data_IF_600824843969
#
_entry.id   IF_600824843969
#
_cell.length_a   1.000
_cell.length_b   1.000
_cell.length_c   1.000
_cell.angle_alpha   90.00
_cell.angle_beta   90.00
_cell.angle_gamma   90.00
#
_symmetry.space_group_name_H-M   'P 1'
#
loop_
_entity.id
_entity.type
_entity.pdbx_description
1 polymer ?
#
# COMPACT_ATOMS: atom_id res chain seq x y z
N UNK A 1 -10.41 15.45 18.28
CA UNK A 1 -10.09 14.60 17.33
C UNK A 1 -8.41 13.49 17.10
N UNK A 2 -7.74 14.24 17.40
CA UNK A 2 -6.40 12.90 17.38
C UNK A 2 -6.49 12.07 18.75
N UNK A 3 -6.98 11.92 19.68
CA UNK A 3 -7.45 11.12 20.94
C UNK A 3 -8.11 9.62 20.19
N UNK A 4 -9.12 9.92 19.68
CA UNK A 4 -10.09 8.90 19.24
C UNK A 4 -9.47 8.26 18.30
N UNK A 5 -7.94 8.35 17.32
CA UNK A 5 -7.30 7.73 16.48
C UNK A 5 -6.38 7.39 17.02
N UNK A 6 -5.82 7.98 18.02
CA UNK A 6 -4.81 7.06 18.80
C UNK A 6 -5.33 6.07 19.73
N UNK A 7 -6.59 6.05 20.16
CA UNK A 7 -7.81 5.17 21.15
C UNK A 7 -7.72 3.87 20.40
N UNK A 8 -7.88 3.74 18.83
CA UNK A 8 -8.21 3.27 18.01
C UNK A 8 -7.19 2.07 18.25
N UNK A 9 -5.65 2.32 18.35
CA UNK A 9 -4.80 1.65 18.07
C UNK A 9 -4.05 1.00 18.86
N UNK A 10 -4.57 1.45 20.13
CA UNK A 10 -3.91 1.01 21.72
C UNK A 10 -4.91 0.16 22.71
N UNK A 11 -6.47 0.35 22.74
CA UNK A 11 -7.35 0.09 23.10
C UNK A 11 -8.93 0.68 23.03
N UNK A 12 -9.74 -0.18 23.17
CA UNK A 12 -11.09 -0.40 23.06
C UNK A 12 -11.50 0.01 21.60
N UNK A 13 -11.00 -0.40 20.68
CA UNK A 13 -11.01 -0.04 19.38
C UNK A 13 -12.76 -0.02 18.87
N UNK A 14 -13.55 -0.34 19.61
CA UNK A 14 -15.28 -0.63 19.15
C UNK A 14 -15.99 0.73 19.54
N UNK A 15 -15.62 0.78 20.87
CA UNK A 15 -16.06 2.74 21.33
C UNK A 15 -15.42 3.55 20.77
N UNK A 16 -13.92 3.34 20.18
CA UNK A 16 -13.82 4.63 19.80
C UNK A 16 -14.00 4.72 18.40
N UNK A 17 -14.68 3.73 17.63
CA UNK A 17 -15.01 3.17 16.14
C UNK A 17 -16.27 3.90 16.29
N UNK A 18 -17.05 3.64 17.42
CA UNK A 18 -18.64 4.21 17.50
C UNK A 18 -18.82 5.94 18.00
N UNK A 19 -17.77 6.46 18.43
CA UNK A 19 -17.39 7.97 18.56
C UNK A 19 -17.51 7.99 17.48
N UNK A 20 -16.64 8.28 16.75
CA UNK A 20 -16.42 8.32 15.28
C UNK A 20 -17.68 8.21 14.61
N UNK A 21 -18.17 6.91 14.42
CA UNK A 21 -19.50 6.85 13.94
C UNK A 21 -20.75 7.82 14.42
N UNK A 22 -20.74 8.56 15.55
CA UNK A 22 -22.04 9.35 16.44
C UNK A 22 -21.07 10.40 15.98
N UNK A 23 -20.20 10.96 15.58
CA UNK A 23 -19.69 12.34 15.21
C UNK A 23 -20.45 12.95 13.75
N UNK A 24 -20.63 12.04 13.00
CA UNK A 24 -21.36 12.25 11.98
C UNK A 24 -20.24 12.95 10.89
N UNK A 25 -19.00 13.29 11.05
CA UNK A 25 -17.99 13.51 10.22
C UNK A 25 -17.39 12.91 9.59
N UNK A 26 -17.55 13.04 8.22
CA UNK A 26 -17.34 12.13 7.28
C UNK A 26 -15.37 12.21 6.99
N UNK A 27 -15.10 13.09 7.18
CA UNK A 27 -13.61 13.18 7.37
C UNK A 27 -12.91 12.18 8.26
N UNK A 28 -13.18 11.73 8.80
CA UNK A 28 -12.87 10.41 9.35
C UNK A 28 -12.78 8.91 8.88
N UNK A 29 -13.61 9.30 7.21
CA UNK A 29 -13.73 8.02 6.18
C UNK A 29 -12.25 7.43 5.92
N UNK A 30 -10.87 8.17 5.39
CA UNK A 30 -9.75 7.92 5.04
C UNK A 30 -9.33 7.14 6.26
N UNK A 31 -9.72 7.14 7.66
CA UNK A 31 -8.66 6.84 8.79
C UNK A 31 -9.27 5.39 8.90
N UNK A 32 -11.00 4.99 8.93
CA UNK A 32 -11.25 3.89 8.57
C UNK A 32 -11.14 3.34 7.84
N UNK A 33 -10.79 3.62 6.60
CA UNK A 33 -10.34 2.58 5.56
C UNK A 33 -9.07 2.48 5.64
N UNK A 34 -8.00 3.03 6.15
CA UNK A 34 -6.83 2.39 6.43
C UNK A 34 -6.76 1.13 7.93
N UNK A 35 -7.67 1.72 8.91
CA UNK A 35 -7.93 0.64 9.60
C UNK A 35 -8.40 -0.87 9.27
N UNK A 36 -9.50 -0.81 8.32
CA UNK A 36 -10.10 -1.90 8.14
C UNK A 36 -8.95 -2.90 6.99
N UNK A 37 -7.46 -2.28 5.99
CA UNK A 37 -6.04 -3.02 5.79
C UNK A 37 -5.75 -3.66 7.20
N UNK A 38 -5.43 -2.78 8.46
CA UNK A 38 -4.80 -3.19 9.63
C UNK A 38 -5.37 -4.32 10.85
N UNK A 39 -6.71 -4.65 10.35
CA UNK A 39 -7.38 -5.27 10.98
C UNK A 39 -7.33 -6.96 10.28
N UNK A 40 -6.23 -7.39 10.04
CA UNK A 40 -6.11 -8.81 9.28
C UNK A 40 -5.87 -9.94 10.35
N UNK A 41 -6.56 -9.99 11.55
CA UNK A 41 -7.31 -11.13 12.66
C UNK A 41 -8.42 -11.07 12.68
N UNK A 42 -9.23 -10.69 11.65
CA UNK A 42 -10.61 -11.12 12.03
C UNK A 42 -11.28 -10.70 13.04
N UNK A 43 -11.41 -9.58 14.54
CA UNK A 43 -11.82 -9.35 15.26
C UNK A 43 -12.94 -9.02 14.94
N UNK A 44 -14.38 -10.07 14.38
CA UNK A 44 -15.35 -9.69 13.40
C UNK A 44 -16.06 -8.49 14.40
N UNK A 45 -16.11 -8.18 15.71
CA UNK A 45 -16.78 -7.26 16.55
C UNK A 45 -16.06 -6.16 15.86
N UNK A 46 -15.13 -5.89 15.47
CA UNK A 46 -14.20 -4.38 15.21
C UNK A 46 -14.51 -4.04 13.70
N UNK A 47 -14.58 -5.20 12.80
CA UNK A 47 -14.57 -5.56 11.35
C UNK A 47 -16.04 -5.03 11.29
N UNK A 48 -16.95 -4.88 11.97
CA UNK A 48 -18.65 -4.93 11.85
C UNK A 48 -18.40 -3.37 12.40
N UNK A 49 -18.19 -3.06 13.35
CA UNK A 49 -18.06 -1.71 14.01
C UNK A 49 -17.45 -0.68 12.68
N UNK A 50 -16.53 -1.16 12.23
CA UNK A 50 -15.73 -0.34 10.74
C UNK A 50 -16.50 -0.08 9.70
N UNK A 51 -17.19 -1.18 9.32
CA UNK A 51 -18.15 -1.38 8.23
C UNK A 51 -19.47 -0.66 8.57
N UNK A 52 -20.34 -0.86 9.92
CA UNK A 52 -21.30 -0.34 10.25
C UNK A 52 -20.75 1.84 10.03
N UNK A 53 -19.60 2.30 10.65
CA UNK A 53 -19.18 3.25 11.15
C UNK A 53 -19.07 4.11 9.47
N UNK A 54 -18.23 3.46 8.27
CA UNK A 54 -18.30 3.54 7.00
C UNK A 54 -19.74 3.86 6.12
N UNK A 55 -20.70 2.73 6.55
CA UNK A 55 -21.48 3.13 5.71
C UNK A 55 -22.52 4.01 6.25
N UNK A 56 -22.62 4.85 7.82
CA UNK A 56 -23.05 5.85 8.49
C UNK A 56 -22.29 6.94 8.15
N UNK A 57 -21.23 7.03 7.85
CA UNK A 57 -20.49 8.27 7.63
C UNK A 57 -20.65 8.61 5.67
N UNK A 58 -21.09 7.37 4.92
CA UNK A 58 -20.87 7.62 3.48
C UNK A 58 -22.39 8.09 3.55
N UNK A 59 -23.18 7.43 3.87
CA UNK A 59 -24.79 7.29 3.28
C UNK A 59 -25.36 8.68 2.88
N UNK A 60 -24.81 9.79 3.57
CA UNK A 60 -25.41 11.23 3.20
C UNK A 60 -24.79 11.57 1.90
N UNK A 61 -23.30 10.98 1.31
CA UNK A 61 -22.53 11.75 0.50
C UNK A 61 -22.85 11.19 -1.10
N UNK A 62 -23.32 9.72 -1.08
CA UNK A 62 -23.70 9.52 -2.52
C UNK A 62 -25.20 8.54 -2.44
N UNK A 63 -25.69 8.06 -1.34
CA UNK A 63 -26.76 7.33 -0.71
C UNK A 63 -26.54 5.72 -1.46
N UNK A 64 -25.37 5.24 -1.11
CA UNK A 64 -24.84 4.27 -1.39
C UNK A 64 -24.80 3.38 0.65
N UNK A 65 -25.44 2.65 0.64
CA UNK A 65 -25.72 1.75 1.93
C UNK A 65 -24.34 0.60 1.26
N UNK A 66 -23.44 0.25 1.86
CA UNK A 66 -22.25 -0.70 1.45
C UNK A 66 -22.67 -2.34 2.56
N UNK A 67 -24.03 -2.50 1.95
CA UNK A 67 -24.62 -3.90 2.44
C UNK A 67 -22.89 -4.91 2.49
N UNK A 68 -22.64 -5.18 3.36
CA UNK A 68 -21.29 -6.30 3.92
C UNK A 68 -20.88 -6.96 3.02
N UNK A 69 -20.42 -6.70 1.72
CA UNK A 69 -19.85 -7.35 0.67
C UNK A 69 -18.26 -6.23 -0.07
N UNK A 70 -17.73 -5.55 0.55
CA UNK A 70 -16.84 -4.89 0.25
C UNK A 70 -15.98 -4.55 1.23
N UNK A 71 -14.69 -5.51 0.34
CA UNK A 71 -13.35 -5.52 0.23
C UNK A 71 -13.10 -4.36 0.74
N UNK A 72 -11.33 -4.36 1.48
CA UNK A 72 -10.80 -2.91 2.03
C UNK A 72 -10.42 -2.41 0.65
N UNK A 73 -9.86 -2.89 -0.87
CA UNK A 73 -9.94 -2.65 -2.27
C UNK A 73 -11.01 -1.42 -2.78
N UNK A 74 -12.22 -1.80 -2.44
CA UNK A 74 -13.59 -1.12 -2.75
C UNK A 74 -13.66 -0.05 -2.48
N UNK A 75 -13.90 -0.29 -0.84
CA UNK A 75 -13.43 1.57 0.10
C UNK A 75 -12.63 2.18 -0.77
N UNK A 76 -11.09 1.89 -0.85
CA UNK A 76 -9.99 2.60 -1.42
C UNK A 76 -10.63 3.35 -2.98
N UNK A 77 -11.23 2.75 -3.94
CA UNK A 77 -11.54 2.47 -4.68
C UNK A 77 -13.04 4.21 -4.51
N UNK A 78 -13.69 3.83 -4.21
CA UNK A 78 -14.81 4.79 -3.70
C UNK A 78 -14.22 5.79 -2.56
N UNK A 79 -13.37 5.95 -1.90
CA UNK A 79 -12.65 7.06 -1.35
C UNK A 79 -12.21 7.85 -2.51
N UNK A 80 -11.30 7.23 -3.47
CA UNK A 80 -10.49 8.18 -4.62
C UNK A 80 -11.73 8.82 -5.51
N UNK A 81 -12.81 7.87 -5.75
CA UNK A 81 -14.21 8.79 -6.60
C UNK A 81 -14.62 10.08 -5.88
N UNK A 82 -15.03 10.11 -4.51
CA UNK A 82 -15.20 10.97 -3.62
C UNK A 82 -14.88 11.84 -3.13
N UNK A 83 -13.18 12.16 -2.89
CA UNK A 83 -12.45 12.27 -2.72
C UNK A 83 -12.46 13.24 -1.24
N UNK A 84 -12.49 12.63 -0.23
CA UNK A 84 -12.68 13.10 0.84
C UNK A 84 -11.42 13.93 2.00
N UNK A 85 -11.19 15.05 2.22
CA UNK A 85 -10.55 15.55 2.80
C UNK A 85 -9.97 14.73 4.41
N UNK A 86 -9.19 13.99 4.33
CA UNK A 86 -8.64 14.09 6.12
C UNK A 86 -8.69 14.83 7.02
N UNK A 87 -8.94 14.15 8.28
CA UNK A 87 -8.91 15.46 9.42
C UNK A 87 -7.15 15.64 9.48
N UNK A 88 -7.12 17.27 10.47
CA UNK A 88 -5.80 17.22 10.62
C UNK A 88 -4.99 16.10 11.33
N UNK A 89 -4.15 16.22 10.98
CA UNK A 89 -2.55 15.08 11.90
C UNK A 89 -3.03 13.91 11.10
N UNK A 90 -3.89 13.22 10.04
CA UNK A 90 -4.17 12.26 9.67
C UNK A 90 -2.70 11.43 9.04
N UNK A 91 -1.80 12.41 8.90
CA UNK A 91 -0.70 12.25 7.51
C UNK A 91 0.10 11.50 8.89
N UNK A 92 0.75 12.18 10.60
CA UNK A 92 1.35 11.73 11.08
C UNK A 92 0.44 10.42 12.01
N UNK A 93 -0.84 10.46 12.15
CA UNK A 93 -1.48 9.05 12.14
C UNK A 93 -1.27 8.23 11.59
N UNK A 94 -1.29 7.90 10.17
CA UNK A 94 -0.87 6.77 9.13
C UNK A 94 0.15 6.67 9.12
N UNK A 95 1.14 7.28 9.40
CA UNK A 95 2.48 7.03 9.25
C UNK A 95 3.51 6.10 10.68
N UNK A 96 2.15 6.96 11.58
CA UNK A 96 2.35 6.39 12.98
C UNK A 96 1.76 4.15 12.87
N UNK A 97 0.65 4.62 12.42
CA UNK A 97 0.16 3.01 11.87
C UNK A 97 0.89 2.16 11.20
N UNK A 98 1.57 2.80 9.98
CA UNK A 98 2.50 2.13 9.40
C UNK A 98 3.79 1.41 10.39
N UNK A 99 4.24 1.95 11.32
CA UNK A 99 5.29 1.33 12.10
C UNK A 99 4.45 0.11 12.85
N UNK A 100 3.32 -0.26 12.99
CA UNK A 100 2.88 -1.21 13.55
C UNK A 100 3.63 -2.76 12.26
N UNK A 101 3.86 -2.32 11.06
CA UNK A 101 4.25 -3.07 9.99
C UNK A 101 6.08 -2.98 9.94
N UNK A 102 6.84 -1.85 9.58
CA UNK A 102 7.46 -1.71 9.44
C UNK A 102 7.98 -0.30 10.16
N UNK A 103 9.18 -0.11 11.45
CA UNK A 103 9.45 0.85 12.05
C UNK A 103 9.48 2.10 11.48
N UNK A 104 10.69 1.88 10.01
CA UNK A 104 11.42 2.67 9.08
C UNK A 104 10.28 3.04 8.11
N UNK A 105 8.61 2.63 8.13
CA UNK A 105 7.34 3.74 6.99
C UNK A 105 7.01 4.66 8.01
N UNK A 106 7.37 4.60 9.47
CA UNK A 106 7.11 6.38 10.24
C UNK A 106 7.67 7.16 9.17
N UNK A 107 9.27 7.02 8.73
CA UNK A 107 9.78 8.22 7.96
C UNK A 107 9.33 8.95 6.69
N UNK A 108 8.03 8.28 6.23
CA UNK A 108 7.33 8.40 5.00
C UNK A 108 6.04 9.31 5.20
N UNK A 109 5.32 9.52 6.21
CA UNK A 109 4.21 9.97 6.55
C UNK A 109 4.38 10.56 7.83
N UNK A 110 4.45 12.07 7.95
CA UNK A 110 4.75 12.43 8.99
C UNK A 110 3.44 14.21 9.12
N UNK A 111 3.65 15.14 10.17
CA UNK A 111 2.72 16.06 10.05
C UNK A 111 3.93 17.21 9.02
N UNK A 112 2.42 17.63 8.42
CA UNK A 112 3.24 18.37 7.50
C UNK A 112 4.01 18.35 6.17
N UNK A 113 3.97 16.72 6.00
CA UNK A 113 4.83 16.16 5.06
C UNK A 113 4.14 16.96 3.54
N UNK A 114 4.99 16.75 2.68
CA UNK A 114 4.98 17.68 1.38
C UNK A 114 4.38 16.72 0.30
N UNK A 115 3.42 17.20 -0.11
CA UNK A 115 2.28 15.93 -1.10
C UNK A 115 1.55 16.64 -2.04
N UNK A 116 1.48 15.80 -3.25
CA UNK A 116 1.08 16.57 -4.30
C UNK A 116 -0.14 15.37 -5.31
N UNK A 117 -0.57 14.85 -4.02
CA UNK A 117 -1.43 13.98 -4.06
C UNK A 117 -2.40 13.90 -2.60
N UNK A 118 -3.43 13.09 -2.40
CA UNK A 118 -4.20 12.99 -1.45
C UNK A 118 -3.79 12.35 -0.88
N UNK A 119 -3.25 12.43 0.86
CA UNK A 119 -2.61 11.26 1.54
C UNK A 119 -3.68 10.17 1.99
N UNK A 120 -5.03 10.19 1.69
CA UNK A 120 -5.55 9.10 1.52
C UNK A 120 -5.42 8.11 0.23
N UNK A 121 -4.74 8.45 -0.65
CA UNK A 121 -4.62 7.36 -1.38
C UNK A 121 -3.08 6.74 -1.48
N UNK A 122 -2.49 7.65 0.06
CA UNK A 122 -1.11 6.43 -0.23
C UNK A 122 -1.10 5.45 0.20
N UNK A 123 -1.74 4.15 -0.28
CA UNK A 123 -1.30 2.44 0.45
C UNK A 123 -0.43 1.86 1.04
N UNK A 124 -0.45 1.35 1.86
CA UNK A 124 0.33 0.15 1.97
C UNK A 124 0.54 -1.29 1.70
N UNK A 125 1.15 -1.19 0.49
CA UNK A 125 1.57 -2.82 -0.72
C UNK A 125 1.66 -3.60 -0.29
N UNK A 126 1.87 -4.34 0.77
CA UNK A 126 1.94 -5.85 1.31
C UNK A 126 3.24 -6.24 1.68
N UNK A 127 4.45 -5.31 1.82
CA UNK A 127 5.16 -6.02 2.14
C UNK A 127 6.23 -4.81 2.66
N UNK A 128 7.14 -5.14 3.63
CA UNK A 128 8.36 -4.23 4.42
C UNK A 128 8.84 -3.44 3.83
N UNK A 129 9.42 -2.04 4.29
CA UNK A 129 10.80 -1.38 3.25
C UNK A 129 11.85 -2.05 3.41
N UNK A 130 11.99 -2.46 1.79
CA UNK A 130 13.25 -2.75 1.08
C UNK A 130 12.97 -4.14 1.04
N UNK A 131 11.63 -4.60 1.49
CA UNK A 131 11.16 -6.62 1.37
C UNK A 131 11.39 -6.92 0.23
N UNK A 132 11.38 -6.47 -0.72
CA UNK A 132 11.84 -6.69 -1.97
C UNK A 132 12.85 -6.47 -2.72
N UNK A 133 14.13 -7.17 -2.40
CA UNK A 133 15.28 -5.95 -2.93
C UNK A 133 15.69 -6.42 -4.43
N UNK A 134 16.02 -5.33 -4.87
CA UNK A 134 16.39 -5.19 -6.27
C UNK A 134 18.01 -5.75 -6.62
N UNK A 135 18.00 -6.16 -7.92
CA UNK A 135 18.94 -7.34 -7.82
C UNK A 135 19.95 -5.80 -8.95
N UNK A 136 21.09 -5.78 -7.99
CA UNK A 136 22.09 -4.59 -8.15
C UNK A 136 23.20 -5.73 -8.90
N UNK A 137 23.74 -4.98 -10.24
CA UNK A 137 24.90 -5.44 -10.53
C UNK A 137 25.19 -6.78 -11.07
N UNK A 138 23.77 -7.92 -11.35
CA UNK A 138 23.67 -9.36 -11.02
C UNK A 138 24.46 -9.90 -12.06
N UNK A 139 25.12 -10.70 -11.41
CA UNK A 139 26.27 -11.99 -12.52
C UNK A 139 25.91 -12.24 -13.78
N UNK A 140 26.60 -12.20 -14.46
CA UNK A 140 25.75 -12.52 -15.55
C UNK A 140 26.37 -13.94 -16.35
N UNK A 141 26.12 -14.74 -17.01
CA UNK A 141 26.31 -16.10 -17.56
C UNK A 141 26.29 -16.08 -19.17
N UNK A 142 27.24 -16.92 -19.88
CA UNK A 142 27.04 -16.98 -21.32
C UNK A 142 25.69 -18.10 -21.71
N UNK A 143 24.84 -17.80 -23.02
CA UNK A 143 24.01 -18.76 -22.86
C UNK A 143 24.21 -20.43 -22.43
N UNK A 144 25.25 -20.95 -23.01
CA UNK A 144 25.64 -22.51 -22.80
C UNK A 144 25.68 -22.61 -21.19
N UNK A 145 25.88 -21.63 -20.24
CA UNK A 145 26.33 -21.97 -18.52
C UNK A 145 24.72 -21.47 -18.20
N UNK A 146 24.01 -21.02 -18.93
CA UNK A 146 22.22 -20.92 -18.47
C UNK A 146 21.82 -22.01 -18.39
N UNK A 147 22.16 -23.22 -18.40
CA UNK A 147 21.23 -24.62 -17.76
C UNK A 147 20.17 -24.82 -16.91
N UNK A 148 20.27 -23.49 -16.29
CA UNK A 148 18.98 -23.30 -15.48
C UNK A 148 17.43 -23.02 -16.24
N UNK A 149 17.90 -22.16 -17.41
CA UNK A 149 16.73 -21.99 -18.10
C UNK A 149 16.05 -23.26 -18.97
N UNK A 150 14.87 -22.93 -19.45
CA UNK A 150 14.40 -24.10 -20.58
C UNK A 150 14.55 -23.66 -21.65
N UNK A 151 13.94 -24.42 -22.53
CA UNK A 151 14.16 -23.48 -23.93
C UNK A 151 12.96 -22.41 -24.25
N UNK A 152 11.38 -22.77 -23.27
CA UNK A 152 10.21 -22.09 -23.56
C UNK A 152 10.21 -20.35 -22.13
N UNK A 153 11.35 -20.71 -21.81
CA UNK A 153 11.55 -19.92 -20.30
C UNK A 153 11.66 -18.61 -20.73
N UNK A 154 10.57 -17.53 -19.99
CA UNK A 154 10.72 -16.47 -20.68
C UNK A 154 11.76 -15.37 -19.97
N UNK A 155 12.21 -14.20 -20.82
CA UNK A 155 13.07 -13.51 -20.74
C UNK A 155 13.00 -12.56 -21.05
N UNK A 156 13.39 -11.06 -20.55
CA UNK A 156 13.58 -9.83 -20.82
C UNK A 156 14.46 -9.76 -21.82
N UNK A 157 15.34 -9.37 -22.87
CA UNK A 157 16.52 -9.39 -23.55
C UNK A 157 16.27 -7.35 -23.97
N UNK A 158 17.24 -8.01 -23.40
CA UNK A 158 18.23 -5.66 -23.43
C UNK A 158 19.07 -5.82 -24.56
N UNK A 159 19.12 -5.14 -25.77
CA UNK A 159 20.05 -4.51 -26.62
C UNK A 159 20.58 -3.11 -26.66
N UNK A 160 21.57 -2.64 -25.97
CA UNK A 160 22.31 -1.50 -26.21
C UNK A 160 23.71 -1.32 -26.80
N UNK A 161 24.21 -0.74 -27.69
CA UNK A 161 25.33 -0.35 -27.85
C UNK A 161 26.36 -1.75 -28.72
N UNK A 162 25.62 -2.90 -28.90
CA UNK A 162 25.86 -3.80 -29.56
C UNK A 162 25.73 -5.04 -28.57
N UNK A 163 25.88 -4.81 -27.29
CA UNK A 163 25.84 -5.84 -26.15
C UNK A 163 24.19 -5.96 -26.04
N UNK A 164 24.42 -7.68 -26.02
CA UNK A 164 22.88 -8.23 -25.63
C UNK A 164 22.65 -9.01 -24.23
N UNK A 165 21.97 -8.84 -23.38
CA UNK A 165 21.33 -9.46 -22.31
C UNK A 165 20.13 -9.88 -22.31
N UNK A 166 20.00 -11.15 -21.47
CA UNK A 166 18.84 -11.40 -21.45
C UNK A 166 18.53 -11.65 -19.60
N UNK A 167 17.14 -11.28 -19.14
CA UNK A 167 16.93 -11.07 -17.85
C UNK A 167 15.77 -12.14 -17.56
N UNK A 168 16.10 -13.21 -17.02
CA UNK A 168 14.69 -14.21 -16.87
C UNK A 168 13.63 -14.10 -16.26
N UNK A 169 12.32 -13.96 -16.62
CA UNK A 169 11.09 -13.45 -15.98
C UNK A 169 11.49 -14.17 -14.35
N UNK A 170 11.42 -15.71 -14.58
CA UNK A 170 11.53 -16.73 -13.14
C UNK A 170 12.87 -16.02 -11.91
N UNK A 171 13.51 -14.87 -12.50
CA UNK A 171 14.51 -14.43 -11.57
C UNK A 171 13.96 -13.09 -11.33
N UNK A 172 13.60 -12.33 -12.58
CA UNK A 172 13.14 -11.19 -11.96
C UNK A 172 11.76 -11.17 -11.49
N UNK A 173 10.76 -11.90 -11.58
CA UNK A 173 9.43 -11.91 -10.85
C UNK A 173 9.93 -11.57 -9.30
N UNK A 174 10.37 -12.20 -8.51
CA UNK A 174 10.77 -12.02 -6.88
C UNK A 174 11.47 -10.83 -6.83
N UNK A 175 12.01 -10.39 -7.86
CA UNK A 175 13.20 -8.78 -7.58
C UNK A 175 12.29 -7.74 -8.10
N UNK A 176 11.53 -7.98 -8.96
CA UNK A 176 10.57 -7.08 -9.42
C UNK A 176 12.08 -5.84 -10.28
N UNK A 177 12.55 -5.46 -9.87
CA UNK A 177 13.87 -4.60 -10.46
C UNK A 177 14.98 -5.03 -10.69
N UNK A 178 16.01 -4.57 -11.95
CA UNK A 178 17.16 -4.75 -11.68
C UNK A 178 17.91 -3.69 -12.35
N UNK A 179 18.78 -3.19 -11.52
CA UNK A 179 20.04 -2.28 -11.82
C UNK A 179 20.97 -2.85 -12.44
N UNK A 180 21.33 -2.18 -13.23
CA UNK A 180 22.54 -2.58 -14.43
C UNK A 180 23.86 -1.89 -15.28
N UNK A 181 24.37 -2.01 -15.48
CA UNK A 181 25.26 -1.55 -16.81
C UNK A 181 25.31 -2.60 -17.88
N UNK A 182 24.64 -1.88 -19.22
CA UNK A 182 24.82 -2.70 -20.92
C UNK A 182 25.38 -1.76 -21.98
N UNK A 183 26.42 -2.52 -22.32
CA UNK A 183 27.22 -1.25 -23.19
C UNK A 183 27.46 -0.58 -22.70
N UNK A 184 27.97 0.22 -21.81
CA UNK A 184 28.13 1.48 -21.22
C UNK A 184 27.05 2.80 -20.65
N UNK A 185 25.99 1.88 -20.66
CA UNK A 185 24.58 2.24 -20.03
C UNK A 185 24.51 1.97 -18.97
N UNK A 186 24.07 3.35 -17.55
CA UNK A 186 23.35 2.63 -16.56
C UNK A 186 21.70 2.51 -16.74
N UNK A 187 20.83 1.46 -16.56
CA UNK A 187 20.12 0.65 -17.30
C UNK A 187 19.58 0.35 -15.95
N UNK A 188 17.91 0.82 -15.26
CA UNK A 188 17.12 0.04 -14.73
C UNK A 188 15.78 -0.56 -14.93
N UNK A 189 15.82 -1.81 -15.20
CA UNK A 189 14.37 -2.60 -15.61
C UNK A 189 13.64 -2.93 -15.07
N UNK A 190 12.53 -2.76 -14.73
CA UNK A 190 11.09 -2.72 -13.90
C UNK A 190 9.74 -3.59 -14.54
N UNK A 191 9.73 -4.39 -13.80
CA UNK A 191 8.32 -4.98 -13.92
C UNK A 191 7.54 -5.46 -13.96
#
# INVERSE_FOLDING_TARGET
MLTALQEVIFSSQTAAIGEIRESGDPTYIPALVELLRFNPFYMQDVTDSLLYALDTLSAPIDGITFSTRFTWSAWVKWLAENSIDAPQGFAAWKGYLYTLVDPAMGAFLYEGVPTRIDIGEVVWGGVAKDGIPDLRDPPVVSPEAATYLNPDDRVFGISINGEHRAYPHRIMNPHEMANDVLGGVPIALAY
#
